data_IF_385503477348
#
_entry.id   IF_385503477348
#
_cell.length_a   1.000
_cell.length_b   1.000
_cell.length_c   1.000
_cell.angle_alpha   90.00
_cell.angle_beta   90.00
_cell.angle_gamma   90.00
#
_symmetry.space_group_name_H-M   'P 1'
#
loop_
_entity.id
_entity.type
_entity.pdbx_description
1 polymer ?
#
# COMPACT_ATOMS: atom_id res chain seq x y z
N UNK A 1 -59.46 74.12 -4.08
CA UNK A 1 -58.56 74.41 -2.54
C UNK A 1 -57.41 72.89 -2.53
N UNK A 2 -56.57 72.83 -3.37
CA UNK A 2 -56.11 71.55 -2.55
C UNK A 2 -55.30 71.61 -1.40
N UNK A 3 -54.69 71.12 -0.57
CA UNK A 3 -54.23 71.29 0.86
C UNK A 3 -52.75 69.99 0.56
N UNK A 4 -51.82 70.36 0.27
CA UNK A 4 -50.19 70.05 -0.11
C UNK A 4 -50.01 69.07 1.22
N UNK A 5 -50.19 68.02 1.13
CA UNK A 5 -49.09 66.66 2.42
C UNK A 5 -47.96 66.61 2.16
N UNK A 6 -47.03 67.45 2.99
CA UNK A 6 -45.66 67.41 2.29
C UNK A 6 -45.38 65.81 3.92
N UNK A 7 -44.76 64.90 3.09
CA UNK A 7 -44.36 64.03 3.57
C UNK A 7 -42.48 64.08 4.44
N UNK A 8 -42.30 64.28 5.76
CA UNK A 8 -41.02 63.45 5.95
C UNK A 8 -40.73 62.51 6.54
N UNK A 9 -40.15 61.19 5.27
CA UNK A 9 -39.42 59.99 5.61
C UNK A 9 -38.33 60.54 6.54
N UNK A 10 -37.87 60.26 8.05
CA UNK A 10 -37.12 59.69 8.85
C UNK A 10 -36.25 58.80 8.26
N UNK A 11 -35.21 58.96 7.21
CA UNK A 11 -34.28 57.80 7.53
C UNK A 11 -33.32 57.41 8.46
N UNK A 12 -33.63 56.49 9.01
CA UNK A 12 -32.88 55.55 10.44
C UNK A 12 -31.88 54.83 9.79
N UNK A 13 -30.81 55.58 9.74
CA UNK A 13 -29.75 54.51 9.38
C UNK A 13 -29.13 53.21 10.22
N UNK A 14 -29.64 52.63 10.51
CA UNK A 14 -29.35 51.17 11.06
C UNK A 14 -27.92 50.92 10.45
N UNK A 15 -26.97 51.12 11.78
CA UNK A 15 -26.02 50.63 11.19
C UNK A 15 -25.84 49.52 12.00
N UNK A 16 -26.04 48.16 10.93
CA UNK A 16 -25.67 46.92 11.04
C UNK A 16 -24.26 46.58 11.67
N UNK A 17 -23.72 46.25 12.34
CA UNK A 17 -22.87 45.70 13.09
C UNK A 17 -22.45 44.13 12.43
N UNK A 18 -22.02 43.88 11.42
CA UNK A 18 -21.40 42.60 10.76
C UNK A 18 -20.81 42.15 12.24
N UNK A 19 -21.71 40.82 12.98
CA UNK A 19 -20.59 39.73 13.39
C UNK A 19 -19.87 38.74 12.15
N UNK A 20 -18.70 39.43 12.56
CA UNK A 20 -17.91 38.57 11.14
C UNK A 20 -17.83 36.86 12.05
N UNK A 21 -18.77 35.90 11.31
CA UNK A 21 -18.50 34.72 11.48
C UNK A 21 -17.35 34.63 11.05
N UNK A 22 -16.40 34.17 11.72
CA UNK A 22 -14.99 33.81 10.92
C UNK A 22 -15.02 32.43 10.11
N UNK A 23 -14.89 32.21 8.77
CA UNK A 23 -15.08 30.95 8.95
C UNK A 23 -13.84 29.95 9.32
N UNK A 24 -14.38 28.94 10.49
CA UNK A 24 -13.78 27.79 10.39
C UNK A 24 -13.16 27.21 9.06
N UNK A 25 -12.30 27.42 9.09
CA UNK A 25 -11.51 26.29 8.07
C UNK A 25 -12.12 24.67 7.72
N UNK A 26 -12.74 24.55 6.68
CA UNK A 26 -13.26 23.43 6.48
C UNK A 26 -11.82 22.33 6.13
N UNK A 27 -11.14 22.12 7.13
CA UNK A 27 -10.25 21.17 7.57
C UNK A 27 -10.41 19.99 5.79
N UNK A 28 -9.97 20.19 4.38
CA UNK A 28 -10.41 19.28 3.71
C UNK A 28 -9.77 18.13 4.02
N UNK A 29 -10.73 16.96 4.50
CA UNK A 29 -10.47 15.95 4.59
C UNK A 29 -9.98 15.12 3.53
N UNK A 30 -8.70 14.77 3.44
CA UNK A 30 -8.48 13.71 2.36
C UNK A 30 -8.49 12.47 2.25
N UNK A 31 -9.28 11.85 1.14
CA UNK A 31 -9.23 10.93 1.10
C UNK A 31 -7.92 9.70 0.51
N UNK A 32 -7.25 8.91 1.43
CA UNK A 32 -6.16 8.40 1.63
C UNK A 32 -6.67 7.47 0.66
N UNK A 33 -5.52 6.57 0.08
CA UNK A 33 -5.28 5.30 -0.47
C UNK A 33 -4.85 4.56 0.33
N UNK A 34 -4.98 3.05 0.35
CA UNK A 34 -4.45 1.84 0.98
C UNK A 34 -4.24 0.71 0.10
N UNK A 35 -3.60 0.01 0.46
CA UNK A 35 -2.95 -1.43 -0.29
C UNK A 35 -2.50 -1.82 0.79
N UNK A 36 -2.63 -3.57 0.79
CA UNK A 36 -2.51 -4.47 1.37
C UNK A 36 -0.99 -5.25 0.69
N UNK A 37 0.09 -5.32 0.93
CA UNK A 37 1.34 -5.91 0.24
C UNK A 37 1.66 -7.19 1.16
N UNK A 38 1.28 -8.25 0.08
CA UNK A 38 1.76 -9.73 0.95
C UNK A 38 2.67 -10.08 -0.36
N UNK A 39 3.42 -11.41 0.08
CA UNK A 39 4.36 -11.78 -0.96
C UNK A 39 3.01 -12.66 -1.98
N UNK A 40 2.97 -13.27 -3.18
CA UNK A 40 2.12 -13.90 -4.13
C UNK A 40 1.72 -14.97 -3.66
N UNK A 41 2.92 -15.81 -3.33
CA UNK A 41 2.86 -17.54 -2.46
C UNK A 41 3.69 -17.29 -1.37
N UNK A 42 2.95 -17.85 -0.15
CA UNK A 42 3.72 -17.67 0.80
C UNK A 42 3.75 -19.18 1.29
N UNK A 43 4.57 -19.62 2.70
CA UNK A 43 4.54 -20.88 2.69
C UNK A 43 3.76 -21.21 4.35
N UNK A 44 3.17 -22.29 4.16
CA UNK A 44 2.13 -22.67 5.59
C UNK A 44 3.08 -22.53 6.52
N UNK A 45 2.06 -22.39 7.63
CA UNK A 45 3.33 -22.25 9.29
C UNK A 45 4.47 -21.66 9.22
N UNK A 46 4.93 -20.69 7.92
CA UNK A 46 5.78 -19.79 8.26
C UNK A 46 5.80 -18.42 8.32
N UNK A 47 6.48 -17.90 9.28
CA UNK A 47 6.32 -16.06 9.80
C UNK A 47 6.92 -15.54 8.77
N UNK A 48 5.35 -14.88 7.46
CA UNK A 48 5.80 -13.89 6.92
C UNK A 48 4.96 -12.52 7.05
N UNK A 49 5.69 -11.21 6.47
CA UNK A 49 5.38 -9.77 6.70
C UNK A 49 3.97 -9.87 5.73
N UNK A 50 3.24 -9.10 6.66
CA UNK A 50 2.21 -8.20 5.76
C UNK A 50 2.40 -6.61 5.96
N UNK A 51 2.38 -6.21 5.06
CA UNK A 51 2.57 -4.82 4.76
C UNK A 51 1.15 -4.12 4.55
N UNK A 52 0.74 -2.66 5.07
CA UNK A 52 -0.09 -1.85 4.37
C UNK A 52 0.69 -0.26 4.14
N UNK A 53 0.20 -0.02 3.06
CA UNK A 53 0.80 0.89 2.38
C UNK A 53 -0.52 2.23 2.31
N UNK A 54 -0.29 3.24 3.21
CA UNK A 54 -1.38 4.33 3.37
C UNK A 54 -0.45 5.45 2.48
N UNK A 55 -0.92 6.15 1.38
CA UNK A 55 -1.33 7.28 0.75
C UNK A 55 -1.96 8.42 0.87
N UNK A 56 -1.56 9.58 0.79
CA UNK A 56 -2.36 10.51 1.07
C UNK A 56 -1.10 11.62 0.14
N UNK A 57 -2.34 13.06 -0.27
CA UNK A 57 -1.90 14.11 -0.59
C UNK A 57 -0.57 14.57 0.35
N UNK A 58 0.86 14.87 -0.34
CA UNK A 58 2.13 15.18 0.40
C UNK A 58 1.63 16.63 1.12
N UNK A 59 0.73 16.97 0.23
CA UNK A 59 1.00 18.81 1.32
C UNK A 59 0.18 18.52 2.45
N UNK A 60 -0.51 17.10 3.02
CA UNK A 60 -1.19 17.15 4.19
C UNK A 60 -0.09 16.41 5.23
N UNK A 61 1.38 16.45 4.91
CA UNK A 61 2.10 15.66 5.66
C UNK A 61 1.83 14.02 5.08
N UNK A 62 2.42 13.06 6.41
CA UNK A 62 1.95 12.15 5.96
C UNK A 62 1.16 11.57 6.63
N UNK A 63 0.58 9.88 6.12
CA UNK A 63 -0.70 9.80 7.38
C UNK A 63 -0.55 9.27 8.50
N UNK A 64 -1.43 9.54 9.77
CA UNK A 64 -1.01 8.94 11.22
C UNK A 64 -2.23 8.36 11.65
N UNK A 65 -1.97 7.17 11.98
CA UNK A 65 -3.04 6.15 12.97
C UNK A 65 -2.40 4.67 12.59
N UNK A 66 -3.73 3.66 12.95
CA UNK A 66 -3.32 2.74 12.87
C UNK A 66 -3.98 1.61 11.47
N UNK A 67 -3.43 0.18 11.19
CA UNK A 67 -3.89 -0.09 9.71
C UNK A 67 -4.36 -1.57 10.92
N UNK A 68 -5.50 -1.86 10.90
CA UNK A 68 -5.83 -3.40 11.12
C UNK A 68 -6.22 -4.18 10.15
N UNK A 69 -5.26 -5.07 9.95
CA UNK A 69 -5.06 -6.52 9.16
C UNK A 69 -6.20 -7.46 9.89
N UNK A 70 -6.56 -7.95 8.30
CA UNK A 70 -7.73 -9.20 8.53
C UNK A 70 -7.51 -10.25 7.34
N UNK A 71 -8.55 -10.85 7.66
CA UNK A 71 -8.82 -11.62 6.13
C UNK A 71 -10.08 -11.30 5.81
N UNK A 72 -10.88 -11.12 4.00
CA UNK A 72 -11.90 -10.78 3.90
C UNK A 72 -12.69 -11.94 4.26
N UNK A 73 -12.74 -13.40 5.22
CA UNK A 73 -13.62 -13.61 5.92
C UNK A 73 -13.91 -13.09 7.49
N UNK A 74 -13.44 -12.10 7.92
CA UNK A 74 -13.75 -10.94 9.22
C UNK A 74 -12.99 -10.96 10.14
N UNK A 75 -12.52 -11.78 10.16
CA UNK A 75 -11.48 -12.38 11.00
C UNK A 75 -10.05 -11.28 10.92
N UNK A 76 -9.90 -10.98 12.55
CA UNK A 76 -8.91 -9.57 12.60
C UNK A 76 -7.50 -10.43 12.27
N UNK A 77 -6.57 -10.23 12.18
CA UNK A 77 -4.90 -10.87 12.07
C UNK A 77 -4.20 -10.16 13.48
N UNK A 78 -4.58 -8.99 13.23
CA UNK A 78 -3.84 -8.06 14.66
C UNK A 78 -3.78 -6.64 13.86
N UNK A 79 -3.48 -5.68 14.42
CA UNK A 79 -2.92 -4.27 14.23
C UNK A 79 -1.63 -3.61 14.51
N UNK A 80 -1.57 -2.77 13.64
CA UNK A 80 -0.16 -2.02 13.64
C UNK A 80 0.00 -0.86 13.81
N UNK A 81 0.75 0.40 14.32
CA UNK A 81 0.97 1.41 14.10
C UNK A 81 1.51 1.82 12.22
N UNK A 82 1.16 3.17 11.63
CA UNK A 82 1.52 3.60 10.80
C UNK A 82 3.16 4.34 11.03
N UNK A 83 4.17 4.06 10.67
CA UNK A 83 4.93 4.95 10.31
C UNK A 83 5.40 5.31 9.01
N UNK A 84 5.77 6.50 9.18
CA UNK A 84 5.97 7.47 8.28
C UNK A 84 7.12 6.60 7.40
N UNK A 85 6.88 6.66 6.05
CA UNK A 85 8.20 6.79 5.11
C UNK A 85 8.63 7.86 4.65
N UNK A 86 7.87 8.71 3.65
CA UNK A 86 8.03 9.92 2.85
C UNK A 86 7.17 10.73 3.10
N UNK A 87 6.90 12.04 2.71
CA UNK A 87 6.20 12.72 2.71
C UNK A 87 5.00 12.47 1.69
N UNK A 88 3.72 12.11 2.46
CA UNK A 88 2.48 11.79 1.83
C UNK A 88 2.56 10.16 1.89
N UNK A 89 3.23 9.44 2.16
CA UNK A 89 3.07 8.20 2.49
C UNK A 89 3.50 7.52 4.25
N UNK A 90 2.80 6.30 4.69
CA UNK A 90 2.78 5.62 5.66
C UNK A 90 3.10 4.28 5.41
N UNK A 91 3.94 3.53 5.97
CA UNK A 91 3.43 2.37 6.25
C UNK A 91 3.60 1.41 7.42
N UNK A 92 2.42 0.20 7.73
CA UNK A 92 2.44 -0.42 8.42
C UNK A 92 2.59 -2.00 8.46
N UNK A 93 3.39 -2.40 9.19
CA UNK A 93 3.54 -4.19 9.51
C UNK A 93 3.45 -5.04 10.18
N UNK A 94 2.72 -6.24 9.99
CA UNK A 94 2.31 -7.11 10.84
C UNK A 94 2.95 -8.49 10.62
N UNK A 95 3.60 -9.10 11.22
CA UNK A 95 4.45 -10.51 11.14
C UNK A 95 2.62 -11.28 11.57
N UNK A 96 2.30 -12.46 10.21
CA UNK A 96 1.57 -13.00 10.17
C UNK A 96 1.91 -14.16 9.46
N UNK A 97 1.36 -15.83 10.73
CA UNK A 97 1.88 -17.01 9.97
C UNK A 97 0.59 -17.85 9.38
N UNK A 98 0.86 -17.95 8.07
CA UNK A 98 -0.30 -18.24 7.21
C UNK A 98 -0.55 -19.70 7.83
N UNK A 99 -1.76 -19.64 7.69
CA UNK A 99 -2.48 -21.26 8.36
C UNK A 99 -2.28 -22.16 7.24
N UNK A 100 -2.39 -23.55 7.53
CA UNK A 100 -2.54 -24.68 6.55
C UNK A 100 -3.28 -24.32 5.29
N UNK A 101 -2.72 -25.07 4.14
CA UNK A 101 -2.88 -24.66 2.43
C UNK A 101 -4.18 -24.37 2.10
N UNK A 102 -4.68 -22.66 1.63
CA UNK A 102 -6.12 -22.66 1.17
C UNK A 102 -6.02 -20.79 1.23
N UNK A 103 -6.18 -20.90 0.25
CA UNK A 103 -6.30 -18.83 -0.37
C UNK A 103 -6.90 -18.26 0.46
N UNK A 104 -6.22 -17.30 1.51
CA UNK A 104 -6.64 -16.28 2.14
C UNK A 104 -6.82 -15.49 1.39
N UNK A 105 -7.89 -14.47 1.29
CA UNK A 105 -8.16 -13.38 0.83
C UNK A 105 -7.59 -12.02 2.17
N UNK A 106 -6.85 -11.54 2.21
CA UNK A 106 -6.07 -10.38 2.80
C UNK A 106 -6.61 -9.47 2.21
N UNK A 107 -7.21 -8.59 3.74
CA UNK A 107 -7.32 -6.95 3.63
C UNK A 107 -6.98 -6.42 4.59
N UNK A 108 -6.73 -4.81 4.39
CA UNK A 108 -6.30 -4.02 5.27
C UNK A 108 -7.09 -2.85 5.28
N UNK A 109 -7.27 -2.41 6.59
CA UNK A 109 -8.39 -1.59 7.29
C UNK A 109 -7.69 -0.22 7.65
N UNK A 110 -7.50 1.12 7.39
CA UNK A 110 -6.71 2.50 8.08
C UNK A 110 -7.64 3.18 9.01
N UNK A 111 -7.14 3.31 10.14
CA UNK A 111 -7.96 4.37 10.93
C UNK A 111 -7.30 5.01 11.30
N UNK A 112 -7.63 6.36 10.62
CA UNK A 112 -7.06 7.80 10.88
C UNK A 112 -6.68 8.46 12.16
N UNK A 113 -5.74 8.93 12.93
CA UNK A 113 -5.74 9.57 14.21
C UNK A 113 -6.22 11.06 13.87
N UNK A 114 -5.99 11.67 13.50
CA UNK A 114 -6.45 12.80 12.87
C UNK A 114 -7.67 13.14 11.65
N UNK A 115 -8.50 14.37 12.37
CA UNK A 115 -9.31 14.83 11.71
C UNK A 115 -9.14 15.06 9.84
N UNK A 116 -7.79 15.46 9.16
CA UNK A 116 -7.44 15.60 7.91
C UNK A 116 -7.84 14.41 7.16
N UNK A 117 -7.69 13.07 7.48
CA UNK A 117 -7.91 12.33 6.90
C UNK A 117 -9.26 10.82 7.31
N UNK A 118 -9.97 10.26 6.29
CA UNK A 118 -11.19 9.66 6.48
C UNK A 118 -10.51 8.50 6.31
N UNK A 119 -11.20 7.63 7.22
CA UNK A 119 -10.70 5.74 6.94
C UNK A 119 -10.83 4.99 5.56
N UNK A 120 -10.18 4.12 5.58
CA UNK A 120 -10.09 3.63 3.84
C UNK A 120 -9.41 1.97 4.18
N UNK A 121 -10.23 1.75 3.20
CA UNK A 121 -9.65 0.04 3.50
C UNK A 121 -9.19 -0.34 1.82
N UNK A 122 -8.50 -1.33 1.75
CA UNK A 122 -7.60 -1.47 0.93
C UNK A 122 -8.42 -3.01 0.07
N UNK A 123 -8.14 -3.10 -1.35
CA UNK A 123 -8.84 -4.11 -2.22
C UNK A 123 -8.38 -5.72 -1.32
N UNK A 124 -8.73 -6.69 -1.71
CA UNK A 124 -8.31 -7.90 -1.41
C UNK A 124 -7.07 -7.78 -2.45
N UNK A 125 -5.95 -8.93 -1.33
CA UNK A 125 -4.83 -10.03 -1.90
C UNK A 125 -5.30 -11.24 -1.68
N UNK A 126 -4.72 -12.18 -2.57
CA UNK A 126 -4.72 -13.39 -2.54
C UNK A 126 -3.60 -14.15 -2.77
N UNK A 127 -2.86 -14.22 -1.71
CA UNK A 127 -1.60 -14.94 -1.77
C UNK A 127 -2.32 -16.34 -2.17
N UNK A 128 -1.55 -17.26 -2.66
CA UNK A 128 -1.14 -18.34 -2.67
C UNK A 128 -0.45 -19.01 -1.52
N UNK A 129 -0.91 -19.96 -0.45
CA UNK A 129 -0.45 -20.44 0.31
C UNK A 129 -0.15 -22.45 -0.12
N UNK A 130 0.98 -22.78 0.21
CA UNK A 130 1.45 -23.86 -0.02
C UNK A 130 2.27 -24.39 1.38
N UNK A 131 2.60 -25.99 1.40
CA UNK A 131 3.31 -26.57 2.29
C UNK A 131 5.03 -26.49 1.83
N UNK A 132 5.30 -26.31 0.14
CA UNK A 132 6.35 -26.15 -0.51
C UNK A 132 6.94 -25.29 -0.16
N UNK A 133 8.82 -25.12 0.18
CA UNK A 133 9.19 -23.98 0.32
C UNK A 133 9.62 -23.43 -0.88
N UNK A 134 9.48 -22.06 -0.64
CA UNK A 134 9.11 -20.81 -1.73
C UNK A 134 10.20 -20.02 -1.51
N UNK A 135 11.34 -20.41 -2.81
CA UNK A 135 12.63 -19.36 -3.09
C UNK A 135 12.45 -18.01 -2.96
N UNK A 136 11.07 -17.66 -3.87
CA UNK A 136 11.38 -16.16 -4.25
C UNK A 136 10.03 -16.16 -4.26
N UNK A 137 9.70 -14.67 -4.14
CA UNK A 137 7.72 -14.78 -4.04
C UNK A 137 7.80 -13.00 -4.60
N UNK A 138 7.27 -13.14 -5.28
CA UNK A 138 6.81 -10.84 -5.45
C UNK A 138 5.51 -10.80 -4.83
N UNK A 139 6.29 -9.34 -4.08
CA UNK A 139 4.98 -8.47 -3.59
C UNK A 139 4.90 -7.49 -4.35
N UNK A 140 3.94 -7.59 -4.70
CA UNK A 140 3.18 -6.50 -5.59
C UNK A 140 1.62 -6.26 -5.36
N UNK A 141 0.93 -5.15 -5.45
CA UNK A 141 -0.68 -5.38 -5.38
C UNK A 141 -1.30 -5.48 -6.86
N UNK A 142 -1.93 -6.47 -6.89
CA UNK A 142 -2.70 -6.98 -7.95
C UNK A 142 -3.34 -5.93 -8.71
N UNK A 143 -3.52 -4.67 -8.90
CA UNK A 143 -4.48 -3.90 -9.33
C UNK A 143 -3.43 -2.48 -9.10
N UNK A 144 -2.26 -2.28 -9.79
CA UNK A 144 -1.47 -0.91 -9.51
C UNK A 144 -1.65 0.27 -10.45
N UNK A 145 -1.84 1.06 -10.10
CA UNK A 145 -2.35 2.37 -11.11
C UNK A 145 -0.69 2.56 -11.93
N UNK A 146 -0.97 2.84 -13.27
CA UNK A 146 0.36 3.24 -13.95
C UNK A 146 1.14 4.50 -13.10
N UNK A 147 2.47 4.24 -13.71
CA UNK A 147 3.66 4.86 -13.56
C UNK A 147 4.72 4.26 -12.29
N UNK A 148 4.90 4.94 -11.54
CA UNK A 148 6.28 4.55 -10.73
C UNK A 148 5.53 3.44 -9.42
N UNK A 149 5.72 2.08 -9.56
CA UNK A 149 5.62 1.46 -8.76
C UNK A 149 6.52 0.64 -8.04
N UNK A 150 6.92 0.24 -6.80
CA UNK A 150 7.72 -0.59 -5.97
C UNK A 150 7.08 -2.26 -6.48
N UNK A 151 8.35 -2.84 -7.36
CA UNK A 151 8.03 -4.28 -7.07
C UNK A 151 9.25 -5.05 -6.49
N UNK A 152 8.67 -5.51 -5.05
CA UNK A 152 9.78 -6.89 -4.56
C UNK A 152 9.87 -7.82 -4.23
N UNK A 153 10.67 -8.50 -4.87
CA UNK A 153 11.25 -10.23 -4.72
C UNK A 153 11.50 -10.05 -3.75
N UNK A 154 11.07 -11.09 -2.96
CA UNK A 154 10.80 -11.72 -1.35
C UNK A 154 11.76 -12.90 -1.44
N UNK A 155 12.64 -13.54 -0.51
CA UNK A 155 13.12 -14.65 -0.42
C UNK A 155 12.54 -15.21 0.80
N UNK A 156 12.40 -16.80 0.57
CA UNK A 156 11.71 -18.03 1.32
C UNK A 156 12.81 -18.01 2.48
N UNK A 157 12.11 -18.37 3.85
CA UNK A 157 12.85 -18.52 5.11
C UNK A 157 13.61 -19.86 4.43
N UNK A 158 15.08 -19.77 5.05
CA UNK A 158 16.05 -20.57 5.10
C UNK A 158 16.62 -20.35 3.59
N UNK A 159 16.27 -19.66 2.37
CA UNK A 159 16.89 -19.23 1.20
C UNK A 159 18.01 -18.27 1.33
N UNK A 160 19.18 -18.76 1.05
CA UNK A 160 20.89 -17.89 1.47
C UNK A 160 20.66 -16.56 0.57
N UNK A 161 21.18 -15.51 0.99
CA UNK A 161 21.41 -14.28 0.12
C UNK A 161 21.81 -14.82 -1.49
N UNK A 162 21.31 -13.96 -1.99
CA UNK A 162 21.81 -14.02 -3.56
C UNK A 162 21.18 -12.33 -4.63
N UNK A 163 21.05 -13.23 -5.72
CA UNK A 163 20.29 -11.93 -6.75
C UNK A 163 18.89 -12.60 -7.32
N UNK A 164 18.46 -11.25 -8.03
CA UNK A 164 16.75 -11.54 -8.55
C UNK A 164 17.62 -11.12 -9.68
N UNK A 165 16.66 -11.54 -10.93
CA UNK A 165 15.73 -10.95 -12.19
C UNK A 165 15.19 -10.82 -12.51
N UNK A 166 14.08 -9.36 -12.70
CA UNK A 166 12.65 -8.63 -13.02
C UNK A 166 12.81 -9.15 -14.61
N UNK A 167 11.45 -9.58 -15.15
CA UNK A 167 11.09 -9.61 -16.59
C UNK A 167 9.71 -8.85 -16.15
N UNK A 168 9.47 -8.90 -17.17
CA UNK A 168 8.22 -7.88 -17.72
C UNK A 168 7.54 -8.12 -18.82
N UNK A 169 6.31 -8.59 -19.17
CA UNK A 169 5.90 -9.64 -20.33
C UNK A 169 7.04 -10.18 -21.42
N UNK A 170 7.62 -11.12 -20.71
CA UNK A 170 8.91 -12.01 -20.85
C UNK A 170 9.74 -11.28 -21.52
N UNK A 171 10.18 -10.02 -21.29
CA UNK A 171 11.24 -9.45 -21.79
C UNK A 171 11.89 -9.00 -20.19
N UNK A 172 13.35 -9.12 -20.34
CA UNK A 172 13.76 -9.05 -19.28
C UNK A 172 14.40 -7.48 -18.95
N UNK A 173 13.70 -6.86 -18.28
CA UNK A 173 13.75 -5.42 -17.44
C UNK A 173 15.24 -4.99 -16.39
N UNK A 174 15.62 -6.21 -15.34
CA UNK A 174 16.73 -5.80 -14.90
C UNK A 174 18.20 -6.67 -15.27
N UNK A 175 19.26 -6.55 -14.92
CA UNK A 175 20.14 -7.47 -14.47
C UNK A 175 19.93 -8.17 -13.05
N UNK A 176 20.81 -8.38 -12.98
CA UNK A 176 21.12 -9.12 -11.39
C UNK A 176 21.10 -8.23 -9.95
N UNK A 177 19.56 -8.07 -9.79
CA UNK A 177 19.75 -7.46 -8.51
C UNK A 177 19.94 -8.15 -6.96
N UNK A 178 21.05 -7.75 -6.15
CA UNK A 178 21.20 -8.52 -4.94
C UNK A 178 20.26 -8.48 -4.03
N UNK A 179 20.23 -9.47 -3.41
CA UNK A 179 19.00 -9.31 -2.25
C UNK A 179 19.55 -8.77 -0.71
N UNK A 180 19.23 -7.95 -0.20
CA UNK A 180 19.30 -7.28 0.88
C UNK A 180 18.41 -7.65 2.58
N UNK A 181 18.93 -8.71 3.03
CA UNK A 181 17.78 -9.09 4.16
C UNK A 181 16.30 -10.12 3.57
N UNK A 182 17.30 -10.67 2.33
CA UNK A 182 15.95 -11.27 1.99
C UNK A 182 14.77 -10.62 0.76
N UNK A 183 15.56 -9.24 0.46
CA UNK A 183 14.34 -8.52 -0.37
C UNK A 183 15.57 -7.77 -1.34
N UNK A 184 14.93 -7.84 -2.64
CA UNK A 184 15.05 -7.13 -3.80
C UNK A 184 14.07 -6.59 -4.03
N UNK A 185 14.42 -4.68 -4.36
CA UNK A 185 13.06 -3.86 -4.79
C UNK A 185 13.24 -3.06 -5.36
N UNK A 186 12.73 -2.90 -6.55
CA UNK A 186 13.16 -2.21 -8.13
C UNK A 186 11.90 -1.11 -8.09
N UNK A 187 11.98 -0.05 -8.76
CA UNK A 187 10.60 0.92 -8.99
C UNK A 187 10.38 1.07 -10.50
N UNK A 188 9.20 0.24 -10.99
CA UNK A 188 9.01 -0.03 -12.28
C UNK A 188 7.45 0.96 -12.65
N UNK A 189 8.29 1.19 -13.93
CA UNK A 189 7.41 2.57 -14.67
C UNK A 189 6.51 1.42 -15.21
N UNK A 190 5.19 1.44 -14.72
CA UNK A 190 4.02 0.54 -15.49
C UNK A 190 3.34 1.19 -16.40
N UNK A 191 3.08 0.93 -17.42
CA UNK A 191 2.17 1.13 -18.36
C UNK A 191 0.43 0.49 -17.96
N UNK A 192 -0.90 1.30 -18.66
CA UNK A 192 -1.81 0.28 -18.56
C UNK A 192 -1.84 -1.27 -18.89
N UNK A 193 -2.75 -1.63 -18.55
CA UNK A 193 -3.59 -2.90 -19.29
C UNK A 193 -2.96 -4.23 -18.16
N UNK A 194 -2.83 -5.91 -18.65
CA UNK A 194 -2.87 -7.02 -17.93
C UNK A 194 -1.41 -7.19 -18.47
N UNK A 195 -0.11 -7.19 -17.49
CA UNK A 195 0.74 -7.54 -17.42
C UNK A 195 1.73 -8.65 -16.26
N UNK A 196 2.37 -8.99 -17.44
CA UNK A 196 2.94 -10.61 -16.97
C UNK A 196 4.21 -9.99 -16.00
N UNK A 197 4.65 -10.36 -14.87
CA UNK A 197 5.62 -10.47 -14.19
C UNK A 197 6.43 -11.46 -13.88
N UNK A 198 7.75 -11.35 -14.05
CA UNK A 198 8.21 -12.78 -13.43
C UNK A 198 9.63 -12.69 -13.00
N UNK A 199 10.21 -12.99 -11.61
CA UNK A 199 11.24 -13.04 -10.85
C UNK A 199 11.62 -14.41 -11.07
N UNK A 200 13.18 -14.37 -10.87
CA UNK A 200 14.28 -15.62 -10.86
C UNK A 200 15.41 -14.80 -9.97
N UNK A 201 15.58 -16.27 -9.30
CA UNK A 201 16.75 -15.78 -7.89
C UNK A 201 17.64 -17.25 -8.08
N UNK A 202 18.40 -16.73 -8.07
CA UNK A 202 19.46 -17.63 -7.95
C UNK A 202 20.54 -17.03 -6.45
N UNK A 203 21.14 -18.34 -5.27
CA UNK A 203 21.73 -17.90 -4.49
C UNK A 203 22.97 -17.43 -4.90
N UNK A 204 24.34 -17.05 -4.11
CA UNK A 204 25.33 -16.76 -4.06
C UNK A 204 25.92 -17.94 -3.83
N UNK A 205 26.83 -19.10 -4.37
CA UNK A 205 27.65 -20.29 -3.94
C UNK A 205 28.07 -20.52 -2.97
N UNK A 206 27.78 -21.48 -2.01
CA UNK A 206 28.35 -22.10 -0.58
C UNK A 206 28.22 -20.79 0.98
N UNK A 207 27.29 -21.36 1.31
CA UNK A 207 27.49 -21.07 2.89
C UNK A 207 28.50 -22.01 3.05
N UNK A 208 29.70 -21.79 4.17
CA UNK A 208 30.32 -22.95 4.71
C UNK A 208 29.95 -23.96 5.36
N UNK A 209 28.25 -24.18 5.11
CA UNK A 209 27.66 -25.88 5.08
C UNK A 209 27.72 -26.51 3.98
N UNK A 210 28.16 -25.72 2.89
CA UNK A 210 28.42 -26.63 1.54
C UNK A 210 27.06 -27.40 0.45
N UNK A 211 25.93 -26.50 0.68
CA UNK A 211 24.74 -26.37 -0.31
C UNK A 211 25.14 -25.91 -1.29
N UNK A 212 24.24 -26.50 -2.23
CA UNK A 212 24.30 -26.33 -3.78
C UNK A 212 23.48 -25.17 -4.13
N UNK A 213 23.75 -24.08 -5.01
CA UNK A 213 22.96 -23.14 -5.59
C UNK A 213 22.01 -23.22 -5.33
N UNK A 214 20.80 -22.51 -4.51
CA UNK A 214 19.91 -22.54 -4.53
C UNK A 214 19.21 -21.84 -5.68
N UNK A 215 18.11 -22.02 -6.53
CA UNK A 215 17.24 -21.20 -7.31
C UNK A 215 15.73 -21.38 -7.12
N UNK A 216 15.11 -20.53 -8.39
CA UNK A 216 13.80 -20.47 -7.94
C UNK A 216 13.16 -19.10 -8.88
N UNK A 217 12.14 -19.59 -8.74
CA UNK A 217 10.95 -18.20 -10.05
C UNK A 217 9.97 -18.33 -9.23
N UNK A 218 9.17 -17.36 -9.65
CA UNK A 218 7.92 -16.52 -9.01
C UNK A 218 7.18 -15.52 -10.17
N UNK A 219 6.22 -15.66 -10.55
CA UNK A 219 5.17 -15.26 -11.88
C UNK A 219 3.78 -14.69 -10.93
N UNK A 220 3.50 -13.49 -11.65
CA UNK A 220 2.24 -12.86 -11.27
C UNK A 220 1.56 -11.94 -12.21
N UNK A 221 0.44 -11.87 -12.74
CA UNK A 221 -0.41 -11.36 -13.68
C UNK A 221 -1.06 -10.23 -12.87
N UNK A 222 -0.47 -9.09 -13.29
CA UNK A 222 -1.66 -7.88 -12.64
C UNK A 222 -1.78 -7.00 -13.64
N UNK A 223 -3.20 -6.83 -13.22
CA UNK A 223 -3.76 -5.35 -13.74
C UNK A 223 -3.80 -4.05 -14.10
N UNK A 224 -2.47 -3.21 -14.58
CA UNK A 224 -2.34 -1.97 -14.54
C UNK A 224 -3.29 -1.37 -14.57
N UNK A 225 -4.04 -0.29 -13.52
CA UNK A 225 -4.86 0.81 -13.53
C UNK A 225 -4.57 2.17 -14.64
N UNK A 226 -5.15 2.99 -15.39
CA UNK A 226 -4.96 4.33 -16.40
C UNK A 226 -4.32 5.10 -15.00
#
# INVERSE_FOLDING_TARGET
MATSLRSRLAVVFIMAGALALTPVPSSASSSPTIQVLVPNTVQSGVSTLLMAEVTQNASLGSPSGTVTFGTGYGTTLGTAPLVATTPGTARAVLSWTPPPEFTVPLIARYTPTGASSVAATSAYQRPLITSAPVPVAIRLTPTPNAGPIQIDAVLGNGFGVGSVSFFVDGRGWTGSVPTVNGVASVTWNATPGVQAILVQYSSTASNPAGFAVQTGTSTQVVNVLP
#
